data_IF_021869146843
#
_entry.id   IF_021869146843
#
_cell.length_a   1.000
_cell.length_b   1.000
_cell.length_c   1.000
_cell.angle_alpha   90.00
_cell.angle_beta   90.00
_cell.angle_gamma   90.00
#
_symmetry.space_group_name_H-M   'P 1'
#
loop_
_entity.id
_entity.type
_entity.pdbx_description
1 polymer ?
#
# COMPACT_ATOMS: atom_id res chain seq x y z
N UNK A 1 -16.13 1.23 -8.64
CA UNK A 1 -14.82 1.97 -7.59
C UNK A 1 -15.59 3.55 -8.03
N UNK A 2 -15.98 3.41 -6.58
CA UNK A 2 -16.40 5.34 -6.38
C UNK A 2 -15.78 6.76 -7.04
N UNK A 3 -14.23 6.33 -6.56
CA UNK A 3 -12.94 7.57 -7.34
C UNK A 3 -12.05 6.85 -7.85
N UNK A 4 -11.98 7.71 -8.76
CA UNK A 4 -10.62 7.65 -9.55
C UNK A 4 -8.74 7.82 -9.03
N UNK A 5 -9.06 7.37 -8.31
CA UNK A 5 -7.64 6.76 -7.47
C UNK A 5 -6.97 5.72 -7.75
N UNK A 6 -7.73 5.00 -8.59
CA UNK A 6 -6.85 4.05 -9.37
C UNK A 6 -5.59 4.50 -10.00
N UNK A 7 -3.88 3.86 -9.50
CA UNK A 7 -3.37 3.91 -10.02
C UNK A 7 -3.17 3.16 -11.40
N UNK A 8 -3.14 4.08 -12.59
CA UNK A 8 -2.94 3.79 -14.19
C UNK A 8 -1.82 4.34 -14.40
N UNK A 9 -0.48 3.01 -14.36
CA UNK A 9 0.78 3.32 -15.24
C UNK A 9 0.59 3.52 -16.35
N UNK A 10 2.14 4.53 -16.84
CA UNK A 10 2.54 3.97 -18.36
C UNK A 10 3.38 3.05 -18.71
N UNK A 11 3.37 2.41 -19.77
CA UNK A 11 3.87 0.74 -19.66
C UNK A 11 4.95 0.87 -19.93
N UNK A 12 6.09 1.84 -19.30
CA UNK A 12 7.53 1.54 -18.85
C UNK A 12 7.46 2.82 -17.87
N UNK A 13 6.61 2.84 -16.71
CA UNK A 13 6.34 3.81 -15.84
C UNK A 13 7.31 2.78 -14.68
N UNK A 14 7.98 3.78 -13.77
CA UNK A 14 8.81 3.06 -12.27
C UNK A 14 8.36 3.74 -11.26
N UNK A 15 7.89 3.09 -10.06
CA UNK A 15 7.89 3.06 -9.03
C UNK A 15 8.99 2.68 -8.26
N UNK A 16 9.47 3.32 -6.94
CA UNK A 16 10.35 3.17 -6.45
C UNK A 16 9.83 3.29 -5.15
N UNK A 17 11.01 1.84 -4.36
CA UNK A 17 11.21 1.16 -2.65
C UNK A 17 12.26 2.06 -2.34
N UNK A 18 12.11 2.24 -1.88
CA UNK A 18 13.47 3.07 -0.80
C UNK A 18 13.69 2.03 0.39
N UNK A 19 14.69 1.12 0.59
CA UNK A 19 15.03 0.81 1.70
C UNK A 19 16.29 0.25 2.05
N UNK A 20 16.67 -0.58 3.30
CA UNK A 20 17.92 -0.25 3.85
C UNK A 20 18.53 -1.95 3.07
N UNK A 21 20.06 -1.75 2.91
CA UNK A 21 20.47 -3.17 2.85
C UNK A 21 20.13 -4.49 2.66
N UNK A 22 19.23 -5.05 3.88
CA UNK A 22 18.62 -6.24 4.84
C UNK A 22 17.47 -6.17 3.94
N UNK A 23 16.58 -5.27 3.62
CA UNK A 23 15.47 -5.11 3.29
C UNK A 23 15.94 -5.58 1.35
N UNK A 24 16.68 -4.82 0.89
CA UNK A 24 16.75 -5.02 -0.32
C UNK A 24 17.70 -6.39 -1.03
N UNK A 25 18.16 -6.87 0.33
CA UNK A 25 18.65 -8.27 0.16
C UNK A 25 17.98 -9.18 -0.27
N UNK A 26 16.14 -8.81 0.94
CA UNK A 26 15.33 -9.88 1.03
C UNK A 26 14.34 -10.10 0.01
N UNK A 27 13.96 -8.79 -0.62
CA UNK A 27 13.28 -8.62 -1.82
C UNK A 27 13.91 -9.18 -3.39
N UNK A 28 15.51 -9.00 -3.10
CA UNK A 28 15.89 -10.05 -4.43
C UNK A 28 16.16 -11.26 -4.01
N UNK A 29 16.10 -11.42 -2.89
CA UNK A 29 16.57 -13.36 -2.73
C UNK A 29 15.61 -14.16 -2.82
N UNK A 30 14.18 -13.15 -2.34
CA UNK A 30 12.79 -14.13 -1.78
C UNK A 30 12.21 -13.63 -3.34
N UNK A 31 12.45 -12.99 -3.99
CA UNK A 31 11.47 -12.19 -5.19
C UNK A 31 10.08 -11.96 -4.53
N UNK A 32 9.87 -11.22 -3.03
CA UNK A 32 8.87 -10.94 -2.52
C UNK A 32 8.64 -9.86 -2.45
N UNK A 33 7.16 -9.27 -2.64
CA UNK A 33 7.38 -7.59 -1.99
C UNK A 33 6.47 -7.60 -0.39
N UNK A 34 6.98 -7.08 0.36
CA UNK A 34 6.12 -7.32 2.10
C UNK A 34 5.00 -6.34 1.70
N UNK A 35 3.86 -6.78 2.49
CA UNK A 35 2.36 -5.52 2.68
C UNK A 35 2.33 -5.67 4.21
N UNK A 36 2.76 -4.66 4.49
CA UNK A 36 2.00 -4.46 6.16
C UNK A 36 0.83 -3.66 6.51
N UNK A 37 0.54 -3.95 7.44
CA UNK A 37 -0.47 -3.55 7.67
C UNK A 37 -0.40 -1.52 7.83
N UNK A 38 -1.63 -1.09 7.32
CA UNK A 38 -0.76 0.49 6.92
C UNK A 38 -1.36 1.13 8.04
N UNK A 39 -1.95 0.72 9.25
CA UNK A 39 -2.61 1.22 10.69
C UNK A 39 -0.99 1.43 11.46
N UNK A 40 -0.01 -0.02 11.04
CA UNK A 40 1.22 -0.12 11.85
C UNK A 40 2.20 0.34 11.57
N UNK A 41 2.13 1.07 10.06
CA UNK A 41 3.45 1.71 9.44
C UNK A 41 3.97 2.90 10.31
N UNK A 42 5.21 3.41 9.77
CA UNK A 42 5.93 4.26 10.71
C UNK A 42 5.04 5.69 11.11
N UNK A 43 4.19 5.62 10.49
CA UNK A 43 3.28 7.17 10.93
C UNK A 43 2.32 7.03 11.98
N UNK A 44 2.94 7.13 13.20
CA UNK A 44 1.52 7.55 14.04
C UNK A 44 0.67 8.03 14.01
N UNK A 45 0.65 9.07 13.03
CA UNK A 45 -0.14 10.47 12.81
C UNK A 45 -1.00 9.71 11.45
N UNK A 46 -1.03 8.93 10.49
CA UNK A 46 -1.16 8.21 9.24
C UNK A 46 -2.90 7.70 9.61
N UNK A 47 -2.88 6.83 10.83
CA UNK A 47 -4.10 6.76 11.04
C UNK A 47 -4.98 7.84 11.97
N UNK A 48 -4.49 8.83 12.69
CA UNK A 48 -4.87 9.54 12.81
C UNK A 48 -5.32 10.66 11.91
N UNK A 49 -4.94 10.70 11.14
CA UNK A 49 -4.86 11.94 10.09
C UNK A 49 -6.39 11.21 9.23
N UNK A 50 -6.13 9.85 8.76
CA UNK A 50 -7.44 9.32 7.89
C UNK A 50 -8.68 9.28 8.80
N UNK A 51 -8.60 8.82 10.11
CA UNK A 51 -9.66 9.61 10.94
C UNK A 51 -10.13 10.55 11.48
N UNK A 52 -9.35 11.66 11.23
CA UNK A 52 -9.61 12.84 10.95
C UNK A 52 -10.80 13.71 10.03
N UNK A 53 -10.02 13.05 9.06
CA UNK A 53 -10.82 13.87 7.79
C UNK A 53 -12.26 12.63 7.83
N UNK A 54 -12.34 11.61 7.68
CA UNK A 54 -13.46 10.60 8.10
C UNK A 54 -14.14 11.79 9.43
N UNK A 55 -14.09 12.37 10.49
CA UNK A 55 -14.80 13.13 11.18
C UNK A 55 -15.31 13.89 10.74
N UNK A 56 -14.04 14.74 10.46
CA UNK A 56 -14.81 16.13 9.50
C UNK A 56 -16.01 15.86 8.68
N UNK A 57 -15.17 15.28 7.75
CA UNK A 57 -16.82 14.41 6.85
C UNK A 57 -18.06 14.08 7.39
N UNK A 58 -17.98 13.04 8.17
CA UNK A 58 -19.12 12.70 8.61
C UNK A 58 -20.12 13.73 9.77
N UNK A 59 -19.15 14.37 10.29
CA UNK A 59 -19.86 15.75 11.21
C UNK A 59 -21.24 16.30 10.27
N UNK A 60 -20.12 16.87 8.68
CA UNK A 60 -21.00 17.88 8.09
C UNK A 60 -22.34 17.19 7.25
N UNK A 61 -22.21 15.24 7.48
CA UNK A 61 -23.21 14.55 6.66
C UNK A 61 -24.35 14.39 8.21
N UNK A 62 -23.96 14.33 9.46
CA UNK A 62 -24.58 13.84 10.19
C UNK A 62 -25.79 14.45 10.37
N UNK A 63 -26.27 16.00 9.96
CA UNK A 63 -27.62 16.33 9.87
C UNK A 63 -28.79 15.57 8.74
N UNK A 64 -27.78 15.51 7.78
CA UNK A 64 -28.91 14.67 6.69
C UNK A 64 -28.84 13.17 6.75
N UNK A 65 -28.49 12.24 7.26
CA UNK A 65 -27.85 10.96 7.20
C UNK A 65 -27.85 9.87 8.78
N UNK A 66 -27.68 10.79 9.67
CA UNK A 66 -27.79 10.06 10.53
C UNK A 66 -26.56 9.65 11.52
N UNK A 67 -26.62 9.12 12.76
CA UNK A 67 -25.43 8.70 13.20
C UNK A 67 -25.66 7.22 12.97
N UNK A 68 -26.32 6.19 13.00
CA UNK A 68 -26.75 5.49 13.11
C UNK A 68 -25.95 4.43 11.67
N UNK A 69 -25.92 5.18 10.87
CA UNK A 69 -25.87 4.83 9.78
C UNK A 69 -24.03 5.22 9.24
N UNK A 70 -23.72 6.32 9.55
CA UNK A 70 -22.26 6.58 9.75
C UNK A 70 -21.54 6.17 10.72
N UNK A 71 -21.91 5.40 11.66
CA UNK A 71 -21.20 4.93 12.59
C UNK A 71 -21.23 3.03 12.14
N UNK A 72 -22.39 2.53 11.24
CA UNK A 72 -22.17 1.24 10.61
C UNK A 72 -21.34 1.37 9.82
N UNK A 73 -20.80 2.19 8.85
CA UNK A 73 -19.62 2.41 7.74
C UNK A 73 -18.23 2.18 7.93
N UNK A 74 -18.12 2.83 9.40
CA UNK A 74 -16.86 3.03 10.41
C UNK A 74 -16.71 1.10 10.95
N UNK A 75 -17.75 1.04 11.52
CA UNK A 75 -17.52 -0.35 12.02
C UNK A 75 -17.79 -1.40 10.96
N UNK A 76 -18.12 -1.56 9.75
CA UNK A 76 -18.45 -2.65 8.86
C UNK A 76 -16.99 -2.38 8.34
N UNK A 77 -16.50 -1.51 7.69
CA UNK A 77 -15.04 -1.13 7.06
C UNK A 77 -14.09 -2.04 8.12
N UNK A 78 -13.73 -1.84 9.31
CA UNK A 78 -13.10 -1.51 10.52
C UNK A 78 -12.95 -3.65 10.95
N UNK A 79 -13.76 -4.00 10.50
CA UNK A 79 -14.27 -5.01 11.19
C UNK A 79 -13.91 -6.66 10.35
N UNK A 80 -14.32 -5.95 9.17
CA UNK A 80 -14.56 -7.22 7.94
C UNK A 80 -13.14 -7.49 7.05
N UNK A 81 -12.77 -6.33 7.12
CA UNK A 81 -10.56 -6.69 6.35
C UNK A 81 -9.88 -5.48 6.73
N UNK A 82 -9.11 -6.52 6.92
CA UNK A 82 -7.13 -5.37 6.92
C UNK A 82 -6.81 -5.40 6.00
N UNK A 83 -6.18 -3.24 5.39
CA UNK A 83 -5.51 -3.50 4.35
C UNK A 83 -4.11 -3.80 4.90
N UNK A 84 -3.02 -4.29 4.09
CA UNK A 84 -1.92 -4.86 3.76
C UNK A 84 -1.55 -4.08 2.72
N UNK A 85 -0.43 -2.74 2.80
CA UNK A 85 0.20 -1.88 1.74
C UNK A 85 1.39 -2.29 1.68
N UNK A 86 2.32 -2.34 0.28
CA UNK A 86 3.48 -1.81 0.20
C UNK A 86 3.46 -0.26 -0.44
N UNK A 87 4.52 0.65 0.11
CA UNK A 87 4.36 1.30 -0.40
C UNK A 87 5.60 1.87 -1.80
N UNK A 88 4.95 2.85 -2.04
CA UNK A 88 6.38 3.25 -3.25
C UNK A 88 6.32 4.57 -3.51
N UNK A 89 7.29 5.26 -3.93
CA UNK A 89 7.38 6.52 -4.67
C UNK A 89 7.53 6.84 -5.93
N UNK A 90 6.39 7.95 -6.68
CA UNK A 90 7.29 8.22 -7.89
C UNK A 90 8.21 8.63 -8.27
N UNK A 91 9.11 8.96 -7.32
CA UNK A 91 10.68 9.61 -7.51
C UNK A 91 11.70 8.96 -7.23
N UNK A 92 12.49 8.13 -7.43
CA UNK A 92 14.18 7.39 -6.96
C UNK A 92 14.77 8.23 -6.17
N UNK A 93 15.06 9.33 -6.53
CA UNK A 93 15.97 9.92 -5.71
C UNK A 93 15.96 11.20 -4.71
N UNK A 94 15.14 11.29 -3.99
CA UNK A 94 14.48 12.53 -2.77
C UNK A 94 15.24 12.21 -1.69
N UNK A 95 15.88 13.59 -0.95
CA UNK A 95 16.87 13.30 -0.16
C UNK A 95 16.03 13.15 0.97
N UNK A 96 14.74 13.24 1.51
CA UNK A 96 14.22 12.70 2.83
C UNK A 96 13.54 11.68 2.86
N UNK A 97 13.53 10.96 1.63
CA UNK A 97 13.03 9.52 1.32
C UNK A 97 14.41 8.68 1.53
N UNK A 98 15.54 9.54 1.39
CA UNK A 98 16.94 8.57 1.59
C UNK A 98 17.02 8.58 3.18
N UNK A 99 16.82 9.89 3.58
CA UNK A 99 16.90 9.85 5.11
C UNK A 99 15.89 8.99 5.78
N UNK A 100 14.68 9.01 5.68
CA UNK A 100 13.52 8.11 6.29
C UNK A 100 13.62 6.67 5.80
N UNK A 101 13.63 6.27 4.71
CA UNK A 101 13.49 4.54 4.28
C UNK A 101 14.91 3.72 3.83
N UNK A 102 16.05 4.60 3.74
CA UNK A 102 16.77 3.80 3.44
C UNK A 102 18.27 3.78 4.19
N UNK A 103 18.10 3.57 5.42
CA UNK A 103 19.68 3.54 6.55
C UNK A 103 19.87 5.21 6.41
N UNK A 104 19.62 6.36 6.64
CA UNK A 104 20.31 7.35 6.33
C UNK A 104 21.41 7.61 5.11
N UNK A 105 20.59 7.41 3.76
CA UNK A 105 21.26 7.42 2.57
C UNK A 105 22.48 5.96 2.31
N UNK A 106 22.53 5.31 3.42
CA UNK A 106 23.69 4.06 2.88
C UNK A 106 22.64 3.12 2.31
N UNK A 107 21.07 3.20 1.94
CA UNK A 107 20.41 1.84 1.16
C UNK A 107 20.47 1.87 0.04
N UNK A 108 19.42 1.21 -0.60
CA UNK A 108 19.25 1.05 -1.81
C UNK A 108 17.73 1.83 -2.40
N UNK A 109 17.46 2.12 -3.80
CA UNK A 109 15.95 2.37 -4.20
C UNK A 109 16.06 1.24 -5.10
N UNK A 110 14.87 0.81 -5.06
CA UNK A 110 14.03 -0.13 -6.40
C UNK A 110 13.25 0.25 -7.43
N UNK A 111 13.94 0.80 -8.00
CA UNK A 111 12.92 0.86 -9.08
C UNK A 111 11.93 -0.02 -10.06
N UNK A 112 10.74 -0.41 -9.67
CA UNK A 112 9.78 -1.44 -10.56
C UNK A 112 9.06 -0.84 -11.46
N UNK A 113 8.86 -1.65 -12.54
CA UNK A 113 8.07 -1.38 -13.63
C UNK A 113 6.55 -1.42 -13.44
N UNK A 114 5.91 -0.43 -12.93
CA UNK A 114 4.64 -0.82 -11.92
C UNK A 114 3.55 -1.50 -12.95
N UNK A 115 3.40 -1.58 -13.95
CA UNK A 115 2.61 -2.25 -14.95
C UNK A 115 2.60 -4.25 -14.73
N UNK A 116 3.92 -4.22 -14.16
CA UNK A 116 4.22 -5.74 -14.32
C UNK A 116 4.11 -5.82 -12.69
N UNK A 117 3.79 -5.65 -11.67
CA UNK A 117 3.35 -5.38 -10.13
C UNK A 117 1.71 -5.31 -10.46
N UNK A 118 1.15 -4.62 -11.26
CA UNK A 118 -0.49 -4.61 -10.99
C UNK A 118 -0.81 -5.51 -11.53
N UNK A 119 -0.28 -6.59 -11.54
CA UNK A 119 -0.27 -7.55 -12.12
C UNK A 119 -0.65 -9.19 -11.09
N UNK A 120 -0.31 -8.41 -9.84
CA UNK A 120 0.05 -9.19 -8.69
C UNK A 120 -1.95 -8.50 -8.24
N UNK A 121 -2.50 -9.46 -7.01
CA UNK A 121 -3.47 -9.50 -6.72
C UNK A 121 -3.57 -8.39 -5.46
N UNK A 122 -3.41 -7.06 -6.32
CA UNK A 122 -3.13 -6.06 -5.36
C UNK A 122 -3.85 -4.71 -6.29
N UNK A 123 -4.45 -3.42 -5.37
CA UNK A 123 -5.06 -2.49 -5.72
C UNK A 123 -3.81 -1.65 -5.73
N UNK A 124 -3.72 -0.86 -6.91
CA UNK A 124 -2.41 0.48 -7.00
C UNK A 124 -3.46 1.91 -6.76
N UNK A 125 -3.07 2.67 -5.44
CA UNK A 125 -3.78 3.25 -5.48
C UNK A 125 -2.66 5.04 -5.39
N UNK A 126 -3.01 5.78 -5.73
CA UNK A 126 -2.34 7.34 -5.78
C UNK A 126 -2.60 8.51 -4.89
N UNK A 127 -1.70 8.28 -3.60
CA UNK A 127 -1.93 9.16 -2.07
C UNK A 127 -2.45 10.14 -2.66
N UNK A 128 -3.39 10.78 -2.47
CA UNK A 128 -3.84 12.19 -1.85
C UNK A 128 -3.56 13.10 -1.22
N UNK A 129 -2.86 14.32 -1.26
CA UNK A 129 -2.51 15.10 -0.21
C UNK A 129 -3.40 16.22 0.23
N UNK A 130 -4.30 16.73 -0.85
CA UNK A 130 -4.81 17.78 -0.36
C UNK A 130 -6.35 17.88 0.78
N UNK A 131 -6.18 18.06 1.47
CA UNK A 131 -6.97 18.33 2.61
C UNK A 131 -8.36 18.42 2.11
N UNK A 132 -8.93 19.33 1.61
CA UNK A 132 -10.29 19.54 1.07
C UNK A 132 -10.86 18.74 -0.43
N UNK A 133 -10.54 18.19 -0.81
CA UNK A 133 -10.26 17.13 -2.06
C UNK A 133 -10.56 15.88 -1.41
N UNK A 134 -9.43 15.20 -0.17
CA UNK A 134 -9.61 14.13 0.52
C UNK A 134 -11.45 14.53 1.23
N UNK A 135 -11.55 15.27 1.89
CA UNK A 135 -12.84 15.62 2.37
C UNK A 135 -14.19 15.46 1.35
N UNK A 136 -14.09 16.32 0.12
CA UNK A 136 -14.86 16.23 -0.58
C UNK A 136 -14.83 14.51 -1.15
N UNK A 137 -13.92 13.87 -1.21
CA UNK A 137 -14.39 12.43 -1.68
C UNK A 137 -14.71 11.47 -0.94
N UNK A 138 -14.59 11.60 0.43
CA UNK A 138 -14.91 10.88 1.76
C UNK A 138 -16.60 11.36 2.05
N UNK A 139 -17.19 13.06 1.63
CA UNK A 139 -18.35 13.01 1.56
C UNK A 139 -19.34 12.05 0.12
N UNK A 140 -18.46 12.55 -0.97
CA UNK A 140 -19.05 11.57 -2.20
C UNK A 140 -18.99 10.10 -1.84
N UNK A 141 -18.15 9.43 -1.63
CA UNK A 141 -18.30 8.20 -0.76
C UNK A 141 -19.67 7.94 0.29
N UNK A 142 -19.27 8.45 0.88
CA UNK A 142 -20.80 8.52 2.25
C UNK A 142 -22.02 8.62 1.26
N UNK A 143 -22.26 9.51 0.41
CA UNK A 143 -23.48 9.50 -0.12
C UNK A 143 -23.56 9.01 -1.31
N UNK A 144 -22.78 8.18 -2.05
CA UNK A 144 -22.85 6.79 -2.67
C UNK A 144 -23.53 5.28 -1.83
N UNK A 145 -22.60 5.18 -0.64
CA UNK A 145 -22.80 3.93 0.56
C UNK A 145 -24.34 4.87 0.68
N UNK A 146 -25.14 5.78 1.04
CA UNK A 146 -26.28 5.53 1.43
C UNK A 146 -27.31 5.37 0.05
N UNK A 147 -26.79 6.08 -0.90
CA UNK A 147 -27.50 5.40 -1.97
C UNK A 147 -27.24 3.98 -2.63
N UNK A 148 -26.58 3.29 -2.35
CA UNK A 148 -26.62 1.67 -2.13
C UNK A 148 -27.52 1.44 -0.70
N UNK A 149 -27.79 1.33 0.29
CA UNK A 149 -28.22 1.43 1.68
C UNK A 149 -30.05 1.61 1.35
N UNK A 150 -30.25 2.67 0.99
CA UNK A 150 -31.48 3.10 0.30
C UNK A 150 -31.93 1.97 -1.03
N UNK A 151 -30.81 1.35 -1.95
CA UNK A 151 -32.07 0.09 -2.52
C UNK A 151 -31.89 -0.93 -2.32
N UNK A 152 -31.56 -1.23 -0.94
CA UNK A 152 -31.66 -2.54 -0.45
C UNK A 152 -33.17 -3.22 0.72
N UNK A 153 -33.34 -3.75 0.32
CA UNK A 153 -34.74 -4.99 1.19
C UNK A 153 -34.32 -4.55 2.52
N UNK A 154 -33.00 -4.93 2.91
CA UNK A 154 -32.42 -5.20 4.32
C UNK A 154 -31.54 -3.92 4.52
N UNK A 155 -31.91 -3.67 5.96
CA UNK A 155 -30.92 -2.71 6.52
C UNK A 155 -29.44 -2.81 6.40
N UNK A 156 -28.25 -2.16 6.02
CA UNK A 156 -27.31 -2.85 6.38
C UNK A 156 -27.08 -4.27 5.24
N UNK A 157 -27.32 -4.48 4.28
CA UNK A 157 -27.26 -5.77 3.23
C UNK A 157 -25.87 -5.98 2.75
N UNK A 158 -25.88 -7.12 2.13
CA UNK A 158 -24.75 -7.39 1.08
C UNK A 158 -23.83 -6.55 0.79
N UNK A 159 -24.91 -5.67 -0.28
CA UNK A 159 -24.11 -4.82 -1.21
C UNK A 159 -23.37 -3.39 -1.04
N UNK A 160 -24.33 -3.12 0.48
CA UNK A 160 -23.69 -2.14 1.47
C UNK A 160 -22.26 -2.48 2.35
N UNK A 161 -22.48 -4.19 2.65
CA UNK A 161 -21.55 -4.54 3.24
C UNK A 161 -20.14 -4.23 2.58
N UNK A 162 -20.36 -4.99 1.24
CA UNK A 162 -19.11 -4.90 0.24
C UNK A 162 -18.59 -3.86 0.02
N UNK A 163 -19.87 -2.76 -0.19
CA UNK A 163 -19.15 -1.35 -0.75
C UNK A 163 -18.82 -0.54 0.31
N UNK A 164 -19.14 -0.93 1.69
CA UNK A 164 -18.05 -0.34 2.90
C UNK A 164 -16.54 -1.12 2.86
N UNK A 165 -16.47 -2.20 2.46
CA UNK A 165 -14.91 -3.08 2.42
C UNK A 165 -14.06 -2.18 1.44
N UNK A 166 -14.84 -2.02 0.49
CA UNK A 166 -13.88 -1.58 -0.94
C UNK A 166 -13.58 0.16 -0.18
N UNK A 167 -14.41 0.82 0.03
CA UNK A 167 -13.90 2.23 0.63
C UNK A 167 -13.09 2.22 1.45
N UNK A 168 -12.48 0.78 2.33
CA UNK A 168 -11.58 0.50 3.51
C UNK A 168 -10.04 0.68 2.84
N UNK A 169 -10.17 0.01 1.15
CA UNK A 169 -9.31 0.45 0.35
C UNK A 169 -9.02 1.65 0.16
N UNK A 170 -9.91 2.64 -0.43
CA UNK A 170 -10.00 4.29 -0.53
C UNK A 170 -8.88 5.37 0.34
N UNK A 171 -9.86 4.49 1.74
CA UNK A 171 -9.23 5.47 2.79
C UNK A 171 -7.98 5.03 2.98
N UNK A 172 -7.65 4.11 2.45
CA UNK A 172 -5.86 4.34 2.67
C UNK A 172 -4.94 4.98 2.06
N UNK A 173 -5.85 5.89 0.55
CA UNK A 173 -4.99 6.53 -0.18
C UNK A 173 -5.10 8.10 0.16
N UNK A 174 -5.48 8.59 1.96
CA UNK A 174 -5.25 9.68 2.01
C UNK A 174 -4.52 10.04 2.93
N UNK A 175 -3.10 10.67 3.19
CA UNK A 175 -1.98 11.23 3.69
C UNK A 175 -2.20 12.84 3.92
N UNK A 176 -1.13 12.88 5.37
CA UNK A 176 -1.51 14.61 5.41
C UNK A 176 -0.40 15.11 4.75
N UNK A 177 -0.78 16.22 4.41
CA UNK A 177 -0.11 17.07 3.45
C UNK A 177 1.38 17.77 3.38
N UNK A 178 1.80 17.30 5.06
CA UNK A 178 3.42 17.37 4.69
C UNK A 178 4.02 16.35 4.32
N UNK A 179 3.54 15.05 4.02
CA UNK A 179 4.15 14.32 3.42
C UNK A 179 3.76 13.88 1.76
N UNK A 180 3.13 15.32 1.06
CA UNK A 180 3.52 15.72 -0.30
C UNK A 180 4.66 15.29 -1.32
N UNK A 181 5.61 15.75 -0.62
CA UNK A 181 7.26 15.03 -1.68
C UNK A 181 7.17 13.69 -1.63
N UNK A 182 6.29 12.83 -0.93
CA UNK A 182 6.82 11.52 -1.54
C UNK A 182 6.33 10.91 -2.65
N UNK A 183 5.37 11.93 -2.67
CA UNK A 183 4.34 11.13 -3.95
C UNK A 183 3.80 9.94 -4.46
N UNK A 184 3.21 9.63 -3.32
CA UNK A 184 2.97 7.89 -3.02
C UNK A 184 2.12 7.36 -3.89
N UNK A 185 2.41 6.11 -4.23
CA UNK A 185 1.84 4.74 -4.91
C UNK A 185 1.71 3.42 -3.86
N UNK A 186 0.44 3.43 -3.30
CA UNK A 186 0.20 1.93 -2.79
C UNK A 186 -0.13 0.96 -3.02
N UNK A 187 0.29 0.01 -2.84
CA UNK A 187 0.05 -1.36 -3.68
C UNK A 187 -1.11 -1.60 -2.41
N UNK A 188 -1.95 -2.03 -2.48
CA UNK A 188 -3.09 -2.92 -1.27
C UNK A 188 -3.51 -4.11 -1.90
N UNK A 189 -3.15 -5.31 -0.47
CA UNK A 189 -3.99 -6.04 -0.60
C UNK A 189 -5.02 -6.39 0.55
N UNK A 190 -6.31 -6.38 0.38
CA UNK A 190 -6.90 -7.10 1.62
C UNK A 190 -7.23 -8.44 1.74
N UNK A 191 -6.92 -8.39 3.51
CA UNK A 191 -6.82 -10.02 4.11
C UNK A 191 -8.36 -9.92 4.69
N UNK A 192 -8.78 -10.71 5.21
CA UNK A 192 -10.24 -10.91 5.84
C UNK A 192 -10.28 -11.33 7.80
N UNK A 193 -11.19 -10.68 7.85
CA UNK A 193 -11.11 -11.26 9.49
C UNK A 193 -12.35 -12.30 9.37
N UNK A 194 -11.70 -13.47 9.90
CA UNK A 194 -13.06 -14.63 10.05
C UNK A 194 -12.85 -15.14 11.60
N UNK A 195 -14.34 -15.53 11.73
CA UNK A 195 -14.30 -16.12 13.20
C UNK A 195 -13.80 -17.13 13.58
N UNK A 196 -12.73 -17.34 14.40
CA UNK A 196 -12.76 -18.63 15.04
C UNK A 196 -12.38 -18.98 16.37
N UNK A 197 -13.02 -19.81 17.08
CA UNK A 197 -13.17 -19.85 18.52
C UNK A 197 -14.04 -18.58 19.00
N UNK A 198 -13.61 -18.09 20.00
CA UNK A 198 -14.24 -16.60 20.60
C UNK A 198 -13.39 -15.50 19.95
N UNK A 199 -12.48 -15.88 19.01
CA UNK A 199 -11.74 -14.35 18.38
C UNK A 199 -11.97 -14.08 17.04
N UNK A 200 -11.46 -13.35 16.32
CA UNK A 200 -10.87 -13.26 15.18
C UNK A 200 -9.44 -13.92 14.76
N UNK A 201 -9.75 -14.66 13.27
CA UNK A 201 -8.60 -14.84 12.81
C UNK A 201 -8.38 -13.95 11.47
N UNK A 202 -7.15 -13.60 11.01
CA UNK A 202 -6.64 -13.02 9.84
C UNK A 202 -6.01 -13.91 8.89
N UNK A 203 -6.82 -14.34 7.69
CA UNK A 203 -6.82 -15.23 6.12
C UNK A 203 -6.60 -13.70 5.02
N UNK A 204 -5.77 -14.23 4.15
CA UNK A 204 -5.83 -14.06 2.86
C UNK A 204 -6.64 -14.77 1.90
N UNK A 205 -7.45 -14.05 1.56
CA UNK A 205 -8.73 -14.51 0.29
C UNK A 205 -8.13 -15.23 -0.46
N UNK A 206 -6.20 -14.75 -1.33
CA UNK A 206 -6.00 -15.07 -2.31
C UNK A 206 -6.45 -14.09 -3.44
N UNK A 207 -6.39 -14.01 -4.59
CA UNK A 207 -7.21 -13.47 -5.90
C UNK A 207 -6.68 -13.80 -7.25
N UNK A 208 -6.31 -12.88 -7.74
CA UNK A 208 -5.69 -13.24 -9.48
C UNK A 208 -4.04 -12.64 -9.69
N UNK A 209 -3.20 -13.55 -10.03
CA UNK A 209 -2.20 -12.87 -10.33
C UNK A 209 -1.64 -13.45 -11.75
N UNK A 210 -1.02 -12.48 -12.23
CA UNK A 210 -0.50 -13.27 -13.76
C UNK A 210 -1.86 -13.91 -14.64
N UNK A 211 -3.37 -13.33 -14.93
CA UNK A 211 -3.96 -14.05 -15.08
C UNK A 211 -4.56 -15.37 -14.69
N UNK A 212 -3.98 -15.65 -13.51
CA UNK A 212 -4.05 -17.26 -13.01
C UNK A 212 -4.44 -17.09 -11.47
N UNK A 213 -5.48 -17.91 -10.85
CA UNK A 213 -5.52 -18.04 -9.66
C UNK A 213 -4.45 -17.95 -8.54
N UNK A 214 -4.62 -16.77 -7.39
CA UNK A 214 -3.48 -16.88 -6.56
C UNK A 214 -3.97 -17.51 -5.57
N UNK A 215 -3.38 -18.20 -5.04
CA UNK A 215 -3.95 -19.28 -3.75
C UNK A 215 -3.55 -17.69 -2.50
N UNK A 216 -4.09 -18.43 -1.18
CA UNK A 216 -3.55 -17.68 -0.09
C UNK A 216 -2.67 -17.85 0.43
N UNK A 217 -2.08 -16.94 0.88
CA UNK A 217 -0.75 -17.00 1.27
C UNK A 217 -0.62 -16.78 3.09
N UNK A 218 0.40 -17.50 3.98
CA UNK A 218 0.91 -17.05 5.27
C UNK A 218 0.72 -16.03 5.32
N UNK A 219 -0.06 -15.60 6.99
CA UNK A 219 -0.02 -14.34 7.27
C UNK A 219 0.76 -14.28 8.60
N UNK A 220 1.58 -13.81 8.04
CA UNK A 220 2.94 -13.88 9.29
C UNK A 220 3.16 -12.46 10.23
N UNK A 221 3.42 -12.11 11.56
CA UNK A 221 3.46 -10.97 12.27
C UNK A 221 5.07 -10.94 12.36
N UNK A 222 5.56 -9.74 12.39
CA UNK A 222 6.96 -8.92 12.94
C UNK A 222 6.33 -8.50 14.19
N UNK A 223 7.52 -8.38 15.43
CA UNK A 223 7.10 -7.67 16.74
C UNK A 223 8.10 -6.11 16.50
N UNK A 224 7.04 -5.21 16.65
CA UNK A 224 7.43 -3.66 16.87
C UNK A 224 6.48 -2.93 17.78
N UNK A 225 7.75 -2.38 18.73
CA UNK A 225 7.07 -2.10 20.02
C UNK A 225 6.55 -2.59 20.83
N UNK A 226 6.60 -4.09 21.13
CA UNK A 226 6.03 -4.88 21.37
C UNK A 226 4.48 -5.20 21.31
N UNK A 227 4.44 -4.68 20.29
CA UNK A 227 2.96 -5.13 19.47
C UNK A 227 3.11 -6.19 18.08
N UNK A 228 2.26 -6.90 18.31
CA UNK A 228 2.51 -7.82 16.50
C UNK A 228 2.08 -7.00 15.65
N UNK A 229 3.02 -7.12 14.70
CA UNK A 229 2.08 -6.00 13.27
C UNK A 229 2.30 -7.60 11.84
N UNK A 230 1.18 -7.42 11.94
CA UNK A 230 0.07 -8.25 10.65
C UNK A 230 1.32 -7.66 9.16
N UNK A 231 2.03 -8.88 8.42
CA UNK A 231 2.44 -8.75 7.05
C UNK A 231 1.71 -10.43 6.17
N UNK A 232 2.42 -10.30 5.19
CA UNK A 232 2.36 -10.96 4.15
C UNK A 232 3.50 -10.73 2.93
N UNK A 233 4.06 -11.49 2.38
CA UNK A 233 4.73 -11.52 1.30
C UNK A 233 4.56 -11.69 0.31
N UNK A 234 4.43 -11.00 -0.91
CA UNK A 234 3.37 -11.66 -1.66
C UNK A 234 4.56 -11.97 -2.94
N UNK A 235 4.77 -13.06 -3.42
CA UNK A 235 5.96 -13.31 -4.70
C UNK A 235 5.71 -12.25 -5.97
N UNK A 236 6.48 -11.64 -7.01
CA UNK A 236 6.43 -11.24 -7.99
C UNK A 236 7.12 -11.95 -9.19
N UNK A 237 7.42 -12.90 -8.77
CA UNK A 237 8.38 -13.34 -9.80
C UNK A 237 7.63 -14.33 -10.81
N UNK A 238 6.36 -14.52 -10.41
CA UNK A 238 5.59 -16.08 -10.99
C UNK A 238 6.59 -17.06 -11.71
N UNK A 239 7.21 -17.68 -10.98
CA UNK A 239 7.98 -19.02 -11.27
C UNK A 239 9.02 -18.35 -12.02
N UNK A 240 9.63 -17.05 -11.49
CA UNK A 240 11.32 -16.77 -12.67
C UNK A 240 10.56 -16.10 -14.11
N UNK A 241 9.52 -15.67 -14.34
CA UNK A 241 8.53 -15.54 -15.44
C UNK A 241 8.76 -13.69 -15.60
N UNK A 242 8.59 -13.32 -14.59
CA UNK A 242 8.39 -11.83 -14.19
C UNK A 242 9.22 -11.38 -13.83
N UNK A 243 10.24 -10.13 -14.09
CA UNK A 243 11.34 -9.32 -13.49
C UNK A 243 10.78 -7.94 -13.14
N UNK A 244 10.16 -7.74 -12.70
CA UNK A 244 9.72 -6.23 -12.79
C UNK A 244 10.78 -5.42 -11.79
N UNK A 245 11.83 -6.02 -11.11
CA UNK A 245 12.98 -4.75 -11.14
C UNK A 245 13.82 -3.87 -12.39
N UNK A 246 13.64 -2.81 -12.60
CA UNK A 246 14.30 -2.78 -14.03
C UNK A 246 15.68 -1.56 -13.80
N UNK A 247 15.70 -0.75 -12.24
CA UNK A 247 16.63 -0.11 -11.78
C UNK A 247 16.97 -0.07 -9.76
N UNK A 248 17.78 -0.04 -9.78
CA UNK A 248 18.61 0.18 -8.43
C UNK A 248 19.80 1.26 -8.74
N UNK A 249 19.35 1.97 -7.73
CA UNK A 249 20.13 3.00 -7.17
C UNK A 249 20.31 3.50 -5.72
N UNK A 250 21.99 2.92 -5.59
CA UNK A 250 22.87 3.47 -4.93
C UNK A 250 22.54 4.41 -4.00
N UNK A 251 22.50 4.59 -2.60
CA UNK A 251 22.43 5.74 -1.82
C UNK A 251 23.81 6.85 -2.02
N UNK A 252 23.44 8.06 -1.13
CA UNK A 252 24.46 8.62 -1.74
C UNK A 252 25.92 8.49 -0.90
N UNK A 253 25.29 8.04 0.45
CA UNK A 253 26.54 7.73 1.67
C UNK A 253 27.35 6.36 1.74
N UNK A 254 26.41 5.16 0.53
CA UNK A 254 26.74 4.27 0.07
C UNK A 254 27.74 4.10 -0.89
N UNK A 255 29.14 3.49 -0.09
CA UNK A 255 30.25 3.59 -1.07
C UNK A 255 30.23 2.40 -1.78
N UNK A 256 29.88 1.16 -2.15
CA UNK A 256 29.70 0.08 -2.59
C UNK A 256 29.90 0.49 -4.26
N UNK A 257 30.75 -0.64 -4.86
CA UNK A 257 30.68 -0.68 -6.48
C UNK A 257 29.53 -0.83 -6.94
N UNK A 258 29.17 0.00 -8.48
CA UNK A 258 28.29 -0.17 -9.14
C UNK A 258 28.23 -1.67 -9.70
N UNK A 259 29.21 -1.83 -10.49
CA UNK A 259 29.88 -3.76 -10.67
C UNK A 259 29.74 -4.68 -9.62
N UNK A 260 29.58 -4.24 -8.04
CA UNK A 260 29.39 -5.39 -7.26
C UNK A 260 27.82 -5.61 -7.03
N UNK A 261 27.48 -4.81 -7.41
CA UNK A 261 25.41 -4.66 -7.35
C UNK A 261 24.91 -5.26 -8.33
N UNK A 262 25.64 -4.81 -9.60
CA UNK A 262 25.46 -5.92 -10.82
C UNK A 262 25.58 -7.04 -11.01
N UNK A 263 26.92 -7.25 -10.60
CA UNK A 263 26.90 -9.04 -10.31
C UNK A 263 26.41 -9.99 -9.76
N UNK A 264 25.89 -9.14 -8.41
CA UNK A 264 24.32 -9.43 -7.44
C UNK A 264 23.75 -10.00 -7.52
N UNK A 265 22.95 -9.33 -8.28
CA UNK A 265 21.70 -8.66 -9.10
C UNK A 265 21.84 -10.53 -9.95
N UNK A 266 22.48 -10.34 -10.98
CA UNK A 266 22.79 -11.23 -11.86
C UNK A 266 22.78 -12.40 -11.66
N UNK A 267 23.86 -12.51 -10.74
CA UNK A 267 23.65 -13.88 -9.67
C UNK A 267 22.67 -14.33 -8.92
N UNK A 268 21.60 -13.62 -8.35
CA UNK A 268 20.37 -13.77 -8.70
C UNK A 268 19.20 -13.88 -9.37
N UNK A 269 19.22 -14.07 -10.47
CA UNK A 269 19.29 -14.29 -11.85
C UNK A 269 17.85 -13.01 -12.11
N UNK A 270 18.06 -11.80 -11.25
CA UNK A 270 17.56 -10.89 -11.72
C UNK A 270 18.16 -9.92 -12.63
N UNK A 271 17.56 -10.13 -13.86
CA UNK A 271 18.34 -9.45 -15.05
C UNK A 271 17.93 -8.34 -15.72
N UNK A 272 18.79 -7.56 -16.55
CA UNK A 272 18.69 -6.19 -17.20
C UNK A 272 18.50 -5.39 -16.30
N UNK A 273 18.93 -5.33 -14.88
CA UNK A 273 18.36 -3.92 -14.15
C UNK A 273 19.77 -2.78 -14.35
N UNK A 274 19.28 -1.54 -14.60
CA UNK A 274 20.16 -0.24 -14.30
C UNK A 274 20.54 -0.36 -13.61
N UNK A 275 22.26 -0.18 -12.78
CA UNK A 275 22.59 0.82 -11.71
C UNK A 275 23.07 1.84 -11.44
N UNK A 276 22.35 2.86 -11.08
CA UNK A 276 22.98 4.35 -10.86
C UNK A 276 23.23 4.64 -9.69
N UNK A 277 23.95 5.97 -8.90
CA UNK A 277 24.06 6.30 -8.13
C UNK A 277 23.32 7.52 -7.86
N UNK A 278 23.01 7.73 -6.80
CA UNK A 278 22.55 8.89 -6.32
C UNK A 278 22.96 10.30 -6.57
N UNK A 279 22.03 11.46 -7.08
CA UNK A 279 23.01 12.57 -7.52
C UNK A 279 22.44 13.38 -6.61
N UNK A 280 21.92 13.07 -5.20
CA UNK A 280 21.74 13.81 -4.36
C UNK A 280 23.07 14.01 -3.48
N UNK A 281 23.60 15.74 -3.29
CA UNK A 281 24.60 15.48 -2.68
C UNK A 281 24.67 15.34 -1.43
N UNK A 282 24.74 14.42 -0.64
CA UNK A 282 24.54 14.16 0.93
C UNK A 282 25.45 13.41 1.53
N UNK A 283 26.42 13.73 2.84
CA UNK A 283 27.41 13.60 2.90
C UNK A 283 27.08 12.99 4.43
#
# INVERSE_FOLDING_TARGET
>A
MLIPRQYKPKSNELIYHYCDANTFHAICTNKTLRFCDVFSMNDFMEMHWGYSIWEKSASELLPELGQDFLDAIFHISGLKALALASCFSQDGDVLSQWRAYSNDGNGYVLGFRAKDLLRLPIKGLKVEYNEKKQIKEIKAMIKALHEVEESEDEKFGEDFINACIEIANDLTSYKNPAFSEEKEVRLVHLVNFIKSNNSLKIVDPGGIAFGKDFAAQEIKFLMSQNAPKTYLDIDFSNGEKNFPIKEVIIGPKNTVLSSAISVYLETLNIKNVEIKRSKASYR
#
